data_IF_779628459446
#
_entry.id   IF_779628459446
#
_cell.length_a   1.000
_cell.length_b   1.000
_cell.length_c   1.000
_cell.angle_alpha   90.00
_cell.angle_beta   90.00
_cell.angle_gamma   90.00
#
_symmetry.space_group_name_H-M   'P 1'
#
loop_
_entity.id
_entity.type
_entity.pdbx_description
1 polymer ?
#
# COMPACT_ATOMS: atom_id res chain seq x y z
N UNK A 1 -15.65 7.72 -17.18
CA UNK A 1 -14.24 8.41 -17.76
C UNK A 1 -13.20 7.59 -17.00
N UNK A 2 -12.65 6.47 -16.69
CA UNK A 2 -11.51 6.68 -15.54
C UNK A 2 -10.50 6.63 -16.33
N UNK A 3 -9.68 6.63 -15.50
CA UNK A 3 -7.80 7.44 -15.89
C UNK A 3 -6.97 5.76 -15.98
N UNK A 4 -6.72 5.77 -17.30
CA UNK A 4 -6.22 4.11 -17.50
C UNK A 4 -4.86 3.75 -16.50
N UNK A 5 -5.13 2.81 -16.28
CA UNK A 5 -3.81 2.19 -15.20
C UNK A 5 -3.49 1.09 -15.59
N UNK A 6 -1.93 0.68 -15.12
CA UNK A 6 -1.72 -0.45 -15.50
C UNK A 6 -1.42 -1.58 -14.33
N UNK A 7 -2.01 -2.21 -14.10
CA UNK A 7 -1.71 -4.13 -13.68
C UNK A 7 -0.64 -4.60 -13.83
N UNK A 8 0.28 -5.03 -12.73
CA UNK A 8 1.18 -6.08 -13.72
C UNK A 8 1.05 -7.05 -12.37
N UNK A 9 0.81 -7.94 -12.54
CA UNK A 9 1.16 -9.09 -11.49
C UNK A 9 2.31 -9.82 -12.26
N UNK A 10 3.23 -10.08 -10.77
CA UNK A 10 4.25 -10.77 -10.81
C UNK A 10 4.68 -11.71 -10.42
N UNK A 11 5.36 -12.83 -10.74
CA UNK A 11 5.20 -14.54 -10.46
C UNK A 11 6.58 -14.67 -10.42
N UNK A 12 7.20 -15.13 -9.66
CA UNK A 12 8.81 -15.53 -9.24
C UNK A 12 9.11 -16.76 -8.74
N UNK A 13 10.06 -17.38 -8.91
CA UNK A 13 10.27 -18.50 -8.09
C UNK A 13 10.01 -19.94 -8.20
N UNK A 14 9.21 -20.09 -9.83
CA UNK A 14 8.29 -21.56 -9.89
C UNK A 14 9.38 -22.06 -10.94
N UNK A 15 8.89 -23.76 -10.87
CA UNK A 15 9.69 -24.85 -11.87
C UNK A 15 8.60 -25.70 -11.84
N UNK A 16 8.13 -26.40 -13.42
CA UNK A 16 8.56 -25.73 -14.73
C UNK A 16 8.17 -24.95 -15.58
N UNK A 17 9.12 -24.17 -16.58
CA UNK A 17 8.83 -23.00 -16.55
C UNK A 17 7.20 -22.48 -17.38
N UNK A 18 6.03 -23.66 -17.89
CA UNK A 18 5.26 -23.46 -18.39
C UNK A 18 4.00 -23.08 -16.79
N UNK A 19 3.75 -21.90 -17.51
CA UNK A 19 2.42 -20.96 -16.45
C UNK A 19 1.66 -20.45 -17.16
N UNK A 20 0.39 -20.52 -16.67
CA UNK A 20 -0.85 -19.89 -17.59
C UNK A 20 -1.36 -18.87 -16.36
N UNK A 21 -1.50 -17.42 -16.74
CA UNK A 21 -1.78 -16.14 -15.75
C UNK A 21 -2.83 -16.04 -16.89
N UNK A 22 -4.10 -15.76 -16.00
CA UNK A 22 -5.66 -15.45 -16.50
C UNK A 22 -6.09 -13.72 -15.63
N UNK A 23 -6.04 -12.93 -15.87
CA UNK A 23 -7.00 -11.86 -15.17
C UNK A 23 -8.67 -12.02 -15.60
N UNK A 24 -8.69 -11.68 -14.07
CA UNK A 24 -10.32 -11.56 -13.76
C UNK A 24 -10.55 -9.96 -13.71
N UNK A 25 -12.00 -9.83 -13.96
CA UNK A 25 -12.59 -8.55 -13.60
C UNK A 25 -13.96 -8.32 -13.03
N UNK A 26 -13.96 -8.56 -11.36
CA UNK A 26 -15.29 -8.97 -10.67
C UNK A 26 -15.82 -10.76 -11.13
N UNK A 27 -14.45 -11.22 -11.48
CA UNK A 27 -14.82 -12.87 -11.40
C UNK A 27 -14.84 -13.28 -13.18
N UNK A 28 -15.07 -12.28 -13.79
CA UNK A 28 -15.00 -12.66 -15.22
C UNK A 28 -13.78 -12.91 -15.91
N UNK A 29 -13.50 -13.45 -17.16
CA UNK A 29 -12.21 -13.36 -17.45
C UNK A 29 -12.00 -12.08 -18.57
N UNK A 30 -10.64 -11.32 -18.49
CA UNK A 30 -10.58 -10.22 -19.26
C UNK A 30 -9.89 -11.32 -20.68
N UNK A 31 -10.50 -10.73 -21.97
CA UNK A 31 -10.50 -10.79 -23.02
C UNK A 31 -8.25 -11.09 -23.43
N UNK A 32 -7.76 -11.76 -24.32
CA UNK A 32 -7.11 -12.24 -24.54
C UNK A 32 -6.21 -10.86 -25.74
N UNK A 33 -6.90 -10.09 -25.79
CA UNK A 33 -6.05 -8.47 -26.47
C UNK A 33 -5.86 -7.49 -25.27
N UNK A 34 -6.24 -7.74 -23.88
CA UNK A 34 -5.82 -6.79 -23.25
C UNK A 34 -5.04 -7.01 -22.24
N UNK A 35 -4.22 -7.93 -22.43
CA UNK A 35 -3.02 -8.47 -21.72
C UNK A 35 -2.08 -8.95 -22.37
N UNK A 36 -0.58 -8.51 -21.53
CA UNK A 36 0.66 -8.62 -22.18
C UNK A 36 1.13 -10.10 -22.63
N UNK A 37 1.65 -10.79 -23.62
CA UNK A 37 2.16 -12.22 -23.32
C UNK A 37 2.95 -12.67 -22.33
N UNK A 38 2.66 -13.66 -21.88
CA UNK A 38 3.60 -14.12 -20.58
C UNK A 38 4.50 -14.85 -21.12
N UNK A 39 5.92 -14.45 -20.83
CA UNK A 39 6.96 -15.29 -21.21
C UNK A 39 8.03 -15.28 -19.58
N UNK A 40 8.15 -17.07 -19.72
CA UNK A 40 8.83 -17.27 -18.58
C UNK A 40 10.63 -16.90 -18.66
N UNK A 41 11.10 -15.96 -17.86
CA UNK A 41 12.16 -15.69 -17.72
C UNK A 41 13.31 -16.48 -16.67
N UNK A 42 14.30 -16.96 -17.36
CA UNK A 42 15.55 -17.76 -16.52
C UNK A 42 16.01 -16.73 -15.80
N UNK A 43 15.79 -17.50 -14.36
CA UNK A 43 16.54 -16.91 -13.05
C UNK A 43 18.24 -17.21 -12.94
N UNK A 44 18.70 -17.80 -13.24
CA UNK A 44 20.09 -18.98 -13.67
C UNK A 44 19.93 -19.35 -12.12
N UNK A 45 19.21 -19.97 -11.17
CA UNK A 45 19.41 -20.55 -9.93
C UNK A 45 17.80 -22.09 -10.46
N UNK A 46 17.94 -22.40 -11.73
CA UNK A 46 16.60 -23.05 -11.90
C UNK A 46 15.35 -22.98 -11.52
N UNK A 47 15.15 -21.76 -11.45
CA UNK A 47 13.80 -21.29 -10.81
C UNK A 47 13.61 -20.17 -12.31
N UNK A 48 12.36 -20.25 -12.72
CA UNK A 48 11.54 -18.92 -13.83
C UNK A 48 11.02 -17.65 -13.20
N UNK A 49 10.87 -16.42 -13.74
CA UNK A 49 10.10 -15.56 -13.49
C UNK A 49 9.32 -14.89 -14.81
N UNK A 50 7.77 -14.23 -14.40
CA UNK A 50 7.43 -13.62 -15.25
C UNK A 50 6.41 -12.81 -14.84
N UNK A 51 5.89 -12.10 -15.55
CA UNK A 51 5.16 -11.03 -15.18
C UNK A 51 3.91 -10.77 -16.64
N UNK A 52 3.12 -10.42 -15.94
CA UNK A 52 1.27 -10.18 -16.91
C UNK A 52 1.38 -8.82 -16.58
N UNK A 53 1.05 -8.06 -17.50
CA UNK A 53 0.49 -6.76 -17.67
C UNK A 53 -1.05 -6.61 -18.45
N UNK A 54 -1.75 -5.29 -17.72
CA UNK A 54 -2.93 -5.38 -17.50
C UNK A 54 -3.24 -4.14 -17.94
N UNK A 55 -3.78 -3.10 -18.57
CA UNK A 55 -3.98 -2.01 -18.91
C UNK A 55 -5.41 -1.72 -18.74
N UNK A 56 -6.08 -1.13 -17.81
CA UNK A 56 -7.62 -1.08 -17.43
C UNK A 56 -7.80 0.40 -16.69
N UNK A 57 -9.30 0.75 -16.99
CA UNK A 57 -9.48 2.20 -16.45
C UNK A 57 -10.62 1.81 -15.06
N UNK A 58 -10.19 1.75 -13.75
CA UNK A 58 -10.92 1.21 -13.08
C UNK A 58 -12.03 2.16 -12.53
N UNK A 59 -12.91 1.66 -12.31
CA UNK A 59 -14.11 2.25 -11.96
C UNK A 59 -14.19 1.84 -10.28
N UNK A 60 -15.31 2.77 -9.56
CA UNK A 60 -15.22 2.58 -7.69
C UNK A 60 -15.91 1.33 -8.06
N UNK A 61 -15.20 0.54 -6.94
CA UNK A 61 -15.73 -0.80 -6.58
C UNK A 61 -15.01 -2.09 -7.33
N UNK A 62 -14.87 -1.75 -8.65
CA UNK A 62 -14.30 -2.93 -9.36
C UNK A 62 -13.05 -3.95 -8.70
N UNK A 63 -12.97 -4.55 -8.82
CA UNK A 63 -11.97 -5.70 -8.58
C UNK A 63 -11.27 -6.96 -9.27
N UNK A 64 -10.00 -6.43 -9.80
CA UNK A 64 -9.19 -7.47 -10.55
C UNK A 64 -8.63 -8.46 -10.48
N UNK A 65 -8.48 -9.48 -10.48
CA UNK A 65 -8.09 -10.37 -9.80
C UNK A 65 -6.50 -11.12 -11.05
N UNK A 66 -5.45 -11.38 -10.50
CA UNK A 66 -4.44 -12.16 -10.83
C UNK A 66 -4.88 -13.56 -10.70
N UNK A 67 -5.24 -14.52 -11.55
CA UNK A 67 -4.99 -16.01 -11.44
C UNK A 67 -3.89 -17.12 -12.39
N UNK A 68 -3.15 -17.70 -11.35
CA UNK A 68 -1.95 -18.13 -11.72
C UNK A 68 -2.11 -19.75 -11.39
N UNK A 69 -2.29 -20.42 -12.86
CA UNK A 69 -1.86 -21.27 -13.06
C UNK A 69 -0.49 -22.08 -13.28
N UNK A 70 -0.05 -23.00 -12.33
CA UNK A 70 1.27 -23.55 -12.54
C UNK A 70 1.12 -25.35 -12.15
N UNK A 71 1.89 -25.99 -12.65
CA UNK A 71 1.85 -27.56 -12.52
C UNK A 71 2.30 -27.45 -11.09
N UNK A 72 3.13 -26.86 -10.40
CA UNK A 72 3.31 -27.35 -9.25
C UNK A 72 2.40 -26.75 -8.11
N UNK A 73 1.55 -25.86 -8.54
CA UNK A 73 0.07 -25.75 -7.79
C UNK A 73 -1.15 -26.58 -7.64
N UNK A 74 -1.15 -27.32 -6.74
CA UNK A 74 -3.11 -28.22 -6.76
C UNK A 74 -4.13 -26.91 -6.79
N UNK A 75 -4.01 -26.10 -6.61
CA UNK A 75 -4.82 -25.05 -6.70
C UNK A 75 -4.19 -23.87 -7.05
N UNK A 76 -5.33 -23.40 -8.25
CA UNK A 76 -4.72 -21.94 -8.66
C UNK A 76 -4.51 -20.45 -7.64
N UNK A 77 -3.48 -20.11 -8.03
CA UNK A 77 -3.56 -18.84 -7.16
C UNK A 77 -4.09 -17.43 -7.49
N UNK A 78 -4.80 -16.87 -6.42
CA UNK A 78 -5.59 -16.03 -6.97
C UNK A 78 -5.29 -14.47 -5.94
N UNK A 79 -4.75 -13.73 -6.54
CA UNK A 79 -4.45 -12.39 -6.10
C UNK A 79 -5.70 -11.28 -6.32
N UNK A 80 -6.05 -10.58 -5.21
CA UNK A 80 -7.50 -9.33 -5.69
C UNK A 80 -6.67 -7.92 -5.67
N UNK A 81 -7.01 -7.56 -6.72
CA UNK A 81 -6.89 -5.73 -6.47
C UNK A 81 -7.58 -5.07 -6.81
N UNK A 82 -7.63 -4.00 -6.12
CA UNK A 82 -8.74 -3.05 -5.41
C UNK A 82 -8.16 -1.56 -5.70
N UNK A 83 -8.81 -0.61 -6.53
CA UNK A 83 -9.01 0.70 -6.31
C UNK A 83 -9.47 1.35 -4.86
N UNK A 84 -8.39 1.94 -4.58
CA UNK A 84 -8.23 2.67 -3.53
C UNK A 84 -6.71 1.68 -2.31
N UNK A 85 -6.89 2.38 -1.45
CA UNK A 85 -5.73 2.48 0.08
C UNK A 85 -6.37 1.18 0.99
N UNK A 86 -5.81 -0.18 0.79
CA UNK A 86 -6.38 -0.75 1.95
C UNK A 86 -6.14 -0.12 3.42
N UNK A 87 -7.42 -0.72 3.97
CA UNK A 87 -7.67 -0.23 5.22
C UNK A 87 -6.43 -0.51 6.47
N UNK A 88 -5.49 -1.66 5.99
CA UNK A 88 -4.08 -1.20 6.90
C UNK A 88 -3.69 -0.21 6.65
N UNK A 89 -3.08 0.43 5.40
CA UNK A 89 -2.46 1.01 4.46
C UNK A 89 -3.43 2.40 5.18
N UNK A 90 -4.18 2.66 5.16
CA UNK A 90 -4.88 3.63 5.80
C UNK A 90 -4.26 4.21 7.46
N UNK A 91 -4.21 2.53 8.00
CA UNK A 91 -4.52 2.82 9.71
C UNK A 91 -2.79 3.14 9.47
N UNK A 92 -1.83 2.49 8.94
CA UNK A 92 -0.50 2.89 9.34
C UNK A 92 -0.42 3.82 8.80
N UNK A 93 -0.95 4.51 7.82
CA UNK A 93 -0.42 5.76 7.61
C UNK A 93 -1.43 6.92 8.68
N UNK A 94 -2.06 6.46 8.94
CA UNK A 94 -2.75 7.89 10.11
C UNK A 94 -2.04 7.53 11.63
N UNK A 95 -1.53 6.65 11.70
CA UNK A 95 -1.08 6.39 12.97
C UNK A 95 0.62 7.24 12.85
N UNK A 96 0.73 6.71 11.65
CA UNK A 96 2.70 7.84 11.39
C UNK A 96 2.43 8.75 11.01
N UNK A 97 1.05 9.98 10.96
CA UNK A 97 1.23 10.88 10.60
C UNK A 97 0.72 11.92 12.35
N UNK A 98 -0.01 11.11 13.09
CA UNK A 98 -0.62 11.10 14.31
C UNK A 98 0.91 11.34 14.86
N UNK A 99 1.81 10.02 15.34
CA UNK A 99 2.85 10.30 15.97
C UNK A 99 3.78 11.28 15.21
N UNK A 100 3.73 11.44 14.25
CA UNK A 100 4.79 12.65 13.63
C UNK A 100 4.55 13.65 14.27
N UNK A 101 2.95 14.08 14.03
CA UNK A 101 2.46 15.79 14.70
C UNK A 101 2.97 15.78 16.03
N UNK A 102 2.72 14.53 16.72
CA UNK A 102 2.77 14.84 18.63
C UNK A 102 4.05 14.67 19.04
N UNK A 103 5.12 14.03 17.98
CA UNK A 103 6.46 14.05 17.94
C UNK A 103 7.30 15.76 17.82
N UNK A 104 6.80 16.27 16.66
CA UNK A 104 7.12 17.75 16.48
C UNK A 104 6.38 18.51 17.52
N UNK A 105 5.06 18.22 17.84
CA UNK A 105 4.89 19.12 18.60
C UNK A 105 5.82 19.20 20.07
N UNK A 106 6.04 18.47 20.88
CA UNK A 106 7.15 17.73 22.12
C UNK A 106 8.26 18.90 21.54
N UNK A 107 8.82 18.31 20.34
CA UNK A 107 10.11 18.81 20.20
C UNK A 107 10.14 20.65 20.36
N UNK A 108 8.83 20.86 19.71
CA UNK A 108 8.99 22.32 19.25
C UNK A 108 8.53 23.17 20.39
N UNK A 109 7.97 22.92 21.56
CA UNK A 109 7.18 23.11 22.90
C UNK A 109 8.59 23.32 23.84
N UNK A 110 9.28 21.73 23.57
CA UNK A 110 10.67 21.62 24.49
C UNK A 110 12.04 23.00 23.69
N UNK A 111 11.82 23.23 22.41
CA UNK A 111 12.89 23.94 22.40
C UNK A 111 12.27 25.27 22.94
N UNK A 112 11.43 25.70 22.58
CA UNK A 112 10.98 26.67 23.21
C UNK A 112 10.70 27.02 24.96
N UNK A 113 10.89 26.00 25.23
CA UNK A 113 10.96 26.16 27.00
C UNK A 113 12.48 26.15 27.50
N UNK A 114 13.63 25.61 26.73
CA UNK A 114 14.59 25.77 26.17
C UNK A 114 15.54 27.25 26.55
N UNK A 115 14.89 27.53 24.90
CA UNK A 115 15.16 29.31 24.63
C UNK A 115 14.61 30.24 25.68
N UNK A 116 13.72 30.01 26.09
CA UNK A 116 12.95 30.75 27.11
C UNK A 116 13.20 30.67 28.19
N UNK A 117 14.33 29.92 28.88
CA UNK A 117 15.21 29.92 30.15
C UNK A 117 15.90 30.97 31.17
N UNK A 118 15.33 32.17 31.50
CA UNK A 118 16.48 32.59 32.70
C UNK A 118 16.34 32.04 33.70
N UNK A 119 17.26 31.88 34.31
CA UNK A 119 18.17 31.55 35.57
C UNK A 119 16.69 30.97 36.89
N UNK A 120 15.80 30.70 36.68
CA UNK A 120 15.01 30.13 38.22
C UNK A 120 14.36 28.91 38.04
N UNK A 121 14.20 28.50 39.15
CA UNK A 121 12.84 26.82 38.75
C UNK A 121 12.19 27.26 38.77
N UNK A 122 10.90 26.65 37.90
CA UNK A 122 9.35 27.00 37.97
C UNK A 122 8.86 26.86 36.51
N UNK A 123 8.46 25.25 36.47
CA UNK A 123 7.97 24.81 35.33
C UNK A 123 6.53 25.12 34.95
N UNK A 124 6.59 25.50 33.31
CA UNK A 124 5.40 25.92 32.46
C UNK A 124 4.13 24.95 32.69
N UNK A 125 4.21 23.87 33.67
CA UNK A 125 2.26 23.51 33.90
C UNK A 125 1.69 24.72 34.20
N UNK A 126 1.94 25.16 35.28
CA UNK A 126 0.97 25.85 35.81
C UNK A 126 -0.13 26.97 35.04
N UNK A 127 0.25 27.02 33.80
CA UNK A 127 -0.31 27.94 32.87
C UNK A 127 -2.07 27.90 32.01
N UNK A 128 -2.22 26.49 32.05
CA UNK A 128 -3.12 26.07 31.53
C UNK A 128 -5.05 26.48 32.28
N UNK A 129 -4.65 26.59 33.51
CA UNK A 129 -5.92 26.70 34.48
C UNK A 129 -6.71 27.64 35.15
N UNK A 130 -5.79 28.70 34.32
CA UNK A 130 -5.88 30.11 35.08
C UNK A 130 -6.53 31.48 33.92
N UNK A 131 -7.62 30.69 33.33
CA UNK A 131 -8.56 31.54 32.44
C UNK A 131 -10.24 31.30 33.11
N UNK A 132 -10.61 32.39 33.18
CA UNK A 132 -12.57 32.78 33.46
C UNK A 132 -13.14 32.04 35.07
N UNK A 133 -13.33 32.94 35.74
CA UNK A 133 -14.34 32.81 36.73
C UNK A 133 -14.43 34.01 37.19
N UNK A 134 -14.97 35.12 36.49
CA UNK A 134 -15.55 36.35 36.94
C UNK A 134 -16.53 36.42 37.08
N UNK A 135 -17.18 36.40 38.72
CA UNK A 135 -18.41 36.93 39.65
C UNK A 135 -18.41 38.23 40.25
#
# INVERSE_FOLDING_TARGET
>A
MGVPIRLTCHVWGFYPPEVTIIWLHNGDIVGPGDHSPVSAIPNGNWTYQTQAALSVAPGLGDTYTCSVQHASLEEPLLEDWRPGLTLEVTLMVAVATVTMVLGLGLLLTGVYCWRAQPPAPGGCLGGILRGSMDL
#
